data_IF_548622968863
#
_entry.id   IF_548622968863
#
_cell.length_a   1.000
_cell.length_b   1.000
_cell.length_c   1.000
_cell.angle_alpha   90.00
_cell.angle_beta   90.00
_cell.angle_gamma   90.00
#
_symmetry.space_group_name_H-M   'P 1'
#
loop_
_entity.id
_entity.type
_entity.pdbx_description
1 polymer ?
#
# COMPACT_ATOMS: atom_id res chain seq x y z
N UNK A 1 6.54 -0.03 -21.05
CA UNK A 1 6.50 1.89 -20.70
C UNK A 1 5.75 2.77 -20.88
N UNK A 2 4.99 3.11 -19.95
CA UNK A 2 3.41 4.34 -20.44
C UNK A 2 3.83 5.48 -21.67
N UNK A 3 2.93 5.34 -22.50
CA UNK A 3 2.67 6.16 -23.54
C UNK A 3 1.10 7.01 -23.78
N UNK A 4 1.02 7.63 -22.31
CA UNK A 4 -0.54 8.39 -22.61
C UNK A 4 -0.61 9.55 -23.35
N UNK A 5 0.68 10.05 -23.91
CA UNK A 5 0.72 11.64 -23.76
C UNK A 5 1.02 12.10 -23.13
N UNK A 6 1.04 12.07 -21.72
CA UNK A 6 1.11 12.89 -20.61
C UNK A 6 2.38 13.37 -19.93
N UNK A 7 3.14 14.01 -20.04
CA UNK A 7 4.84 14.11 -20.23
C UNK A 7 5.11 13.34 -18.39
N UNK A 8 4.24 14.22 -17.38
CA UNK A 8 4.25 13.79 -16.32
C UNK A 8 3.79 12.66 -16.04
N UNK A 9 2.70 12.04 -16.28
CA UNK A 9 1.89 10.91 -16.01
C UNK A 9 3.40 9.85 -16.15
N UNK A 10 3.57 9.43 -17.50
CA UNK A 10 4.43 8.69 -18.26
C UNK A 10 5.89 8.49 -17.40
N UNK A 11 6.40 9.55 -16.98
CA UNK A 11 7.62 9.43 -16.21
C UNK A 11 7.47 9.05 -14.40
N UNK A 12 6.06 9.41 -14.00
CA UNK A 12 5.70 8.69 -12.52
C UNK A 12 5.54 7.29 -12.89
N UNK A 13 4.74 7.07 -14.06
CA UNK A 13 4.62 5.82 -13.94
C UNK A 13 5.49 4.89 -14.44
N UNK A 14 6.90 5.34 -15.30
CA UNK A 14 7.91 4.36 -15.52
C UNK A 14 8.33 4.59 -14.39
N UNK A 15 9.26 5.59 -13.51
CA UNK A 15 9.54 5.38 -12.69
C UNK A 15 9.10 4.37 -11.60
N UNK A 16 8.17 4.70 -10.81
CA UNK A 16 7.34 3.60 -10.40
C UNK A 16 7.43 2.13 -10.41
N UNK A 17 7.48 2.24 -11.70
CA UNK A 17 7.39 0.61 -12.39
C UNK A 17 8.70 -0.09 -12.08
N UNK A 18 9.90 0.79 -12.95
CA UNK A 18 11.52 0.74 -12.90
C UNK A 18 11.97 0.66 -11.48
N UNK A 19 11.44 1.10 -10.38
CA UNK A 19 11.54 0.57 -8.81
C UNK A 19 11.16 -0.54 -8.44
N UNK A 20 9.22 -1.11 -9.00
CA UNK A 20 9.18 -2.33 -8.52
C UNK A 20 10.05 -3.26 -9.52
N UNK A 21 10.45 -3.47 -10.37
CA UNK A 21 11.29 -4.27 -11.30
C UNK A 21 12.56 -4.19 -10.22
N UNK A 22 13.06 -3.39 -9.96
CA UNK A 22 14.79 -3.29 -9.26
C UNK A 22 14.26 -4.36 -7.61
N UNK A 23 13.50 -3.99 -6.90
CA UNK A 23 12.51 -5.16 -6.08
C UNK A 23 12.59 -6.41 -6.41
N UNK A 24 11.60 -6.69 -7.70
CA UNK A 24 11.65 -8.06 -8.03
C UNK A 24 12.62 -9.00 -8.14
N UNK A 25 13.79 -8.35 -8.92
CA UNK A 25 15.22 -8.50 -9.48
C UNK A 25 15.76 -8.75 -7.42
N UNK A 26 15.84 -7.41 -6.79
CA UNK A 26 16.44 -7.98 -5.39
C UNK A 26 15.75 -8.96 -4.61
N UNK A 27 14.38 -9.61 -4.71
CA UNK A 27 13.91 -10.28 -4.14
C UNK A 27 13.55 -12.04 -4.69
N UNK A 28 14.60 -11.99 -6.04
CA UNK A 28 14.92 -13.10 -7.34
C UNK A 28 13.15 -13.60 -7.39
N UNK A 29 12.24 -13.13 -7.30
CA UNK A 29 10.76 -12.70 -7.98
C UNK A 29 10.57 -12.01 -9.80
N UNK A 30 9.67 -12.35 -10.06
CA UNK A 30 9.33 -12.11 -11.15
C UNK A 30 8.29 -10.06 -10.83
N UNK A 31 8.01 -9.91 -11.59
CA UNK A 31 7.70 -8.21 -12.12
C UNK A 31 5.96 -8.95 -11.76
N UNK A 32 5.24 -9.73 -12.10
CA UNK A 32 4.06 -9.92 -12.57
C UNK A 32 3.97 -10.75 -10.66
N UNK A 33 4.74 -11.68 -10.59
CA UNK A 33 4.61 -11.71 -8.82
C UNK A 33 4.55 -10.95 -7.55
N UNK A 34 5.31 -10.07 -8.41
CA UNK A 34 5.78 -8.80 -7.08
C UNK A 34 3.79 -8.23 -6.75
N UNK A 35 3.59 -8.03 -8.33
CA UNK A 35 2.34 -6.98 -8.47
C UNK A 35 1.48 -7.57 -7.20
N UNK A 36 0.72 -9.06 -7.69
CA UNK A 36 -0.30 -10.17 -7.04
C UNK A 36 0.36 -9.93 -5.02
N UNK A 37 1.50 -10.01 -4.85
CA UNK A 37 1.98 -9.67 -3.91
C UNK A 37 1.47 -8.32 -3.12
N UNK A 38 1.77 -7.31 -3.54
CA UNK A 38 2.01 -6.00 -3.25
C UNK A 38 -0.12 -5.57 -3.10
N UNK A 39 -0.35 -5.83 -4.65
CA UNK A 39 -1.85 -5.49 -4.64
C UNK A 39 -2.91 -6.19 -4.42
N UNK A 40 -2.56 -7.46 -4.02
CA UNK A 40 -3.70 -8.23 -4.26
C UNK A 40 -3.61 -8.52 -2.87
N UNK A 41 -2.36 -8.74 -2.24
CA UNK A 41 -2.38 -9.28 -0.66
C UNK A 41 -1.94 -8.36 0.19
N UNK A 42 -0.45 -7.67 0.20
CA UNK A 42 -0.17 -6.74 1.29
C UNK A 42 -1.27 -5.44 1.90
N UNK A 43 -1.57 -5.26 0.10
CA UNK A 43 -2.45 -3.97 0.49
C UNK A 43 -3.61 -3.93 1.15
N UNK A 44 -4.68 -5.08 0.85
CA UNK A 44 -5.93 -5.43 1.40
C UNK A 44 -5.86 -5.83 3.23
N UNK A 45 -4.74 -6.83 3.35
CA UNK A 45 -4.13 -7.03 4.36
C UNK A 45 -3.98 -5.48 5.18
N UNK A 46 -3.14 -4.69 5.27
CA UNK A 46 -3.02 -3.59 5.39
C UNK A 46 -4.11 -2.48 5.67
N UNK A 47 -4.58 -2.52 4.86
CA UNK A 47 -6.06 -1.85 5.09
C UNK A 47 -7.36 -2.94 5.78
N UNK A 48 -7.17 -3.81 6.29
CA UNK A 48 -8.06 -4.29 7.10
C UNK A 48 -7.10 -4.10 8.32
N UNK A 49 -5.96 -4.26 8.63
CA UNK A 49 -5.26 -4.20 9.57
C UNK A 49 -5.51 -2.58 10.40
N UNK A 50 -5.39 -2.22 9.27
CA UNK A 50 -5.61 0.01 10.09
C UNK A 50 -6.96 -0.01 9.69
N UNK A 51 -7.91 -0.80 9.32
CA UNK A 51 -9.74 -0.56 9.91
C UNK A 51 -9.91 -1.32 11.42
N UNK A 52 -8.95 -2.17 11.23
CA UNK A 52 -9.26 -3.11 13.05
C UNK A 52 -8.87 -1.65 13.96
N UNK A 53 -7.49 -1.68 13.55
CA UNK A 53 -6.89 -0.62 14.39
C UNK A 53 -7.56 1.05 14.94
N UNK A 54 -7.95 1.25 14.23
CA UNK A 54 -8.65 2.87 13.96
C UNK A 54 -9.97 1.99 14.51
N UNK A 55 -10.75 1.29 14.85
CA UNK A 55 -11.39 0.77 15.65
C UNK A 55 -11.52 0.63 17.02
N UNK A 56 -9.80 -0.18 17.11
CA UNK A 56 -9.90 -0.18 18.52
C UNK A 56 -9.26 0.96 19.11
N UNK A 57 -8.96 2.11 18.50
CA UNK A 57 -8.44 3.41 18.99
C UNK A 57 -9.74 4.26 19.09
N UNK A 58 -10.48 3.74 18.83
CA UNK A 58 -11.88 4.84 18.88
C UNK A 58 -12.51 4.31 20.16
N UNK A 59 -12.85 2.99 20.25
CA UNK A 59 -13.43 2.31 21.68
C UNK A 59 -12.30 2.92 22.78
N UNK A 60 -11.05 2.72 23.01
CA UNK A 60 -10.43 3.14 23.95
C UNK A 60 -10.65 4.32 24.03
N UNK A 61 -10.33 5.47 23.11
CA UNK A 61 -10.51 7.06 23.41
C UNK A 61 -12.16 7.47 24.01
N UNK A 62 -13.17 6.75 23.23
CA UNK A 62 -14.47 6.59 24.52
C UNK A 62 -14.12 6.10 25.38
N UNK A 63 -13.82 4.79 26.18
CA UNK A 63 -13.57 4.34 27.67
C UNK A 63 -12.71 5.53 28.17
N UNK A 64 -11.76 5.41 28.11
CA UNK A 64 -10.88 7.02 28.22
C UNK A 64 -11.46 8.47 29.14
N UNK A 65 -12.48 8.96 27.54
CA UNK A 65 -13.21 10.14 28.24
C UNK A 65 -14.46 9.61 29.27
N UNK A 66 -15.09 8.49 28.97
CA UNK A 66 -16.09 8.34 30.01
C UNK A 66 -15.15 8.33 31.51
N UNK A 67 -14.05 8.07 32.00
CA UNK A 67 -13.70 7.67 33.24
C UNK A 67 -13.16 9.12 33.77
N UNK A 68 -13.01 10.55 33.00
CA UNK A 68 -12.52 11.76 33.26
C UNK A 68 -13.67 12.75 33.55
N UNK A 69 -14.54 12.36 33.06
CA UNK A 69 -16.35 13.25 33.38
C UNK A 69 -16.41 12.50 34.55
#
# INVERSE_FOLDING_TARGET
MANSGILWIDFVFNTSVSWLYAWGEFLGITYEEINVWIFCIIWPALTLGMMIFIVFLIRSNRRLKSIKV
#
